data_IF_573718969471
#
_entry.id   IF_573718969471
#
_cell.length_a   1.000
_cell.length_b   1.000
_cell.length_c   1.000
_cell.angle_alpha   90.00
_cell.angle_beta   90.00
_cell.angle_gamma   90.00
#
_symmetry.space_group_name_H-M   'P 1'
#
loop_
_entity.id
_entity.type
_entity.pdbx_description
1 polymer ?
#
# COMPACT_ATOMS: atom_id res chain seq x y z
N UNK A 1 32.06 20.23 29.91
CA UNK A 1 32.31 18.47 28.61
C UNK A 1 30.79 18.87 27.98
N UNK A 2 30.71 19.14 26.60
CA UNK A 2 31.14 19.14 25.34
C UNK A 2 30.22 18.16 24.87
N UNK A 3 29.11 18.58 23.35
CA UNK A 3 28.72 17.78 22.46
C UNK A 3 27.06 17.93 22.81
N UNK A 4 26.81 18.88 22.08
CA UNK A 4 26.07 18.95 20.63
C UNK A 4 25.20 17.23 20.10
N UNK A 5 24.22 17.98 19.54
CA UNK A 5 23.20 17.84 18.32
C UNK A 5 21.42 17.73 18.52
N UNK A 6 21.40 19.46 18.05
CA UNK A 6 20.91 19.85 16.55
C UNK A 6 19.57 19.81 16.74
N UNK A 7 18.84 20.94 16.34
CA UNK A 7 18.00 21.70 15.47
C UNK A 7 17.60 20.18 14.65
N UNK A 8 15.75 20.42 14.44
CA UNK A 8 14.98 19.83 13.63
C UNK A 8 14.00 21.16 13.44
N UNK A 9 14.65 22.11 12.56
CA UNK A 9 13.46 23.14 12.22
C UNK A 9 13.16 22.79 10.73
N UNK A 10 11.84 22.72 10.56
CA UNK A 10 11.02 23.32 9.27
C UNK A 10 11.83 21.93 7.99
N UNK A 11 10.60 21.33 7.51
CA UNK A 11 10.01 20.67 6.28
C UNK A 11 9.16 19.74 5.79
N UNK A 12 7.65 21.55 6.43
CA UNK A 12 6.38 20.49 5.86
C UNK A 12 5.85 21.80 4.97
N UNK A 13 5.98 22.61 4.44
CA UNK A 13 5.81 23.54 3.11
C UNK A 13 6.45 23.62 2.13
N UNK A 14 6.60 22.58 1.33
CA UNK A 14 7.12 22.19 0.18
C UNK A 14 6.17 21.57 -1.24
N UNK A 15 4.96 21.56 -0.82
CA UNK A 15 4.06 20.32 -2.22
C UNK A 15 3.34 20.99 -2.71
N UNK A 16 2.83 22.13 -2.19
CA UNK A 16 1.45 22.98 -2.09
C UNK A 16 1.50 24.34 -3.35
N UNK A 17 3.12 24.36 -3.16
CA UNK A 17 3.66 25.63 -4.43
C UNK A 17 4.19 25.32 -5.90
N UNK A 18 3.51 23.61 -6.17
CA UNK A 18 4.19 23.61 -7.85
C UNK A 18 2.48 23.57 -8.49
N UNK A 19 1.75 23.51 -7.86
CA UNK A 19 0.38 23.28 -8.93
C UNK A 19 -0.24 24.49 -9.33
N UNK A 20 0.13 25.29 -9.11
CA UNK A 20 -0.55 27.15 -9.17
C UNK A 20 0.72 27.78 -10.26
N UNK A 21 1.42 27.88 -11.07
CA UNK A 21 2.42 28.06 -12.38
C UNK A 21 2.34 28.06 -13.46
N UNK A 22 1.16 27.48 -13.66
CA UNK A 22 0.64 27.29 -15.69
C UNK A 22 -0.27 28.27 -16.06
N UNK A 23 -1.05 29.22 -14.99
CA UNK A 23 -1.89 30.25 -15.83
C UNK A 23 -1.01 31.44 -15.45
N UNK A 24 0.21 31.71 -16.42
CA UNK A 24 0.40 33.28 -16.95
C UNK A 24 1.31 33.08 -17.80
N UNK A 25 0.52 33.37 -18.85
CA UNK A 25 1.09 34.26 -20.39
C UNK A 25 2.47 34.03 -21.66
N UNK A 26 2.63 34.15 -22.46
CA UNK A 26 1.91 33.96 -23.21
C UNK A 26 3.00 33.87 -24.89
N UNK A 27 3.32 32.91 -25.99
CA UNK A 27 3.62 32.89 -27.12
C UNK A 27 2.81 32.00 -27.67
N UNK A 28 2.21 32.63 -29.03
CA UNK A 28 2.80 32.85 -30.62
C UNK A 28 3.31 31.94 -31.19
N UNK A 29 1.97 30.70 -31.81
CA UNK A 29 3.04 30.16 -33.04
C UNK A 29 1.39 30.90 -33.78
N UNK A 30 1.84 31.82 -34.55
CA UNK A 30 1.90 32.35 -35.70
C UNK A 30 2.23 31.86 -36.73
N UNK A 31 1.22 30.33 -36.94
CA UNK A 31 1.82 29.95 -38.29
C UNK A 31 0.46 30.19 -39.88
N UNK A 32 2.04 30.26 -40.37
CA UNK A 32 1.09 31.90 -41.03
C UNK A 32 0.45 31.09 -42.60
N UNK A 33 -0.83 30.99 -41.86
CA UNK A 33 -1.97 30.51 -42.87
C UNK A 33 -2.24 31.52 -43.98
N UNK A 34 -1.76 31.46 -46.11
CA UNK A 34 -1.95 32.28 -46.49
C UNK A 34 -3.11 33.29 -46.56
N UNK A 35 -2.65 34.63 -46.95
CA UNK A 35 -3.50 35.71 -47.29
C UNK A 35 -4.61 34.97 -47.38
N UNK A 36 -6.03 35.31 -46.56
CA UNK A 36 -7.24 35.49 -46.52
C UNK A 36 -7.84 35.87 -45.48
N UNK A 37 -8.65 37.02 -45.17
CA UNK A 37 -8.56 38.24 -44.23
C UNK A 37 -10.03 37.25 -43.58
N UNK A 38 -9.65 36.29 -42.66
CA UNK A 38 -10.80 35.75 -41.69
C UNK A 38 -10.80 36.69 -40.23
N UNK A 39 -12.20 36.95 -40.63
CA UNK A 39 -12.86 38.23 -39.22
C UNK A 39 -13.00 36.68 -38.54
N UNK A 40 -12.67 36.51 -36.75
CA UNK A 40 -13.03 36.40 -35.83
C UNK A 40 -13.86 37.28 -35.09
N UNK A 41 -15.64 36.75 -34.57
CA UNK A 41 -16.17 37.40 -33.71
C UNK A 41 -16.11 36.35 -32.33
N UNK A 42 -16.08 37.06 -31.13
CA UNK A 42 -15.64 35.99 -29.80
C UNK A 42 -17.06 36.39 -29.20
N UNK A 43 -17.99 35.57 -29.01
CA UNK A 43 -19.26 35.52 -27.97
C UNK A 43 -18.87 34.61 -26.70
N UNK A 44 -18.98 34.91 -25.52
CA UNK A 44 -18.76 33.77 -24.39
C UNK A 44 -18.20 32.62 -24.58
N UNK A 45 -16.55 33.03 -25.11
CA UNK A 45 -15.78 32.10 -25.08
C UNK A 45 -15.95 31.15 -25.82
N UNK A 46 -16.90 30.88 -27.29
CA UNK A 46 -16.78 30.08 -28.15
C UNK A 46 -16.11 30.96 -29.47
N UNK A 47 -14.83 30.87 -29.86
CA UNK A 47 -14.47 31.00 -31.48
C UNK A 47 -15.05 30.43 -32.49
N UNK A 48 -15.56 30.89 -32.91
CA UNK A 48 -16.87 30.72 -34.25
C UNK A 48 -15.41 31.44 -35.79
N UNK A 49 -14.88 30.29 -36.68
CA UNK A 49 -14.83 30.68 -37.19
C UNK A 49 -15.95 31.16 -38.67
N UNK A 50 -15.49 32.46 -39.03
CA UNK A 50 -16.59 33.11 -39.54
C UNK A 50 -17.05 32.79 -41.07
N UNK A 51 -15.65 32.32 -41.53
CA UNK A 51 -15.72 31.25 -43.20
C UNK A 51 -16.52 30.34 -42.69
N UNK A 52 -16.95 29.48 -41.97
CA UNK A 52 -18.24 28.59 -42.12
C UNK A 52 -19.40 29.26 -42.36
N UNK A 53 -20.03 30.28 -41.12
CA UNK A 53 -20.75 30.78 -41.09
C UNK A 53 -21.49 31.26 -42.47
N UNK A 54 -20.77 31.62 -43.81
CA UNK A 54 -21.51 32.00 -45.19
C UNK A 54 -22.07 31.04 -45.40
N UNK A 55 -22.08 30.10 -45.56
CA UNK A 55 -22.54 28.45 -46.74
C UNK A 55 -24.30 28.05 -45.83
N UNK A 56 -24.81 28.95 -45.19
CA UNK A 56 -26.37 28.74 -45.09
C UNK A 56 -26.90 30.18 -45.55
N UNK A 57 -28.23 30.32 -45.87
CA UNK A 57 -28.52 31.36 -45.55
C UNK A 57 -29.54 31.65 -44.25
N UNK A 58 -29.89 30.78 -44.07
CA UNK A 58 -30.17 30.92 -42.21
C UNK A 58 -28.95 31.38 -41.01
N UNK A 59 -28.11 31.14 -41.33
CA UNK A 59 -26.52 31.54 -40.19
C UNK A 59 -26.78 33.19 -40.92
N UNK A 60 -26.58 33.13 -42.47
CA UNK A 60 -26.81 34.77 -42.54
C UNK A 60 -27.93 36.02 -41.93
N UNK A 61 -28.94 35.44 -42.22
CA UNK A 61 -29.94 36.24 -41.42
C UNK A 61 -30.07 35.99 -40.04
N UNK A 62 -29.73 35.33 -39.00
CA UNK A 62 -29.03 35.24 -37.48
C UNK A 62 -27.89 36.64 -37.75
N UNK A 63 -26.83 36.17 -38.39
CA UNK A 63 -25.93 36.90 -37.91
C UNK A 63 -26.10 38.54 -38.64
N UNK A 64 -27.09 38.79 -39.59
CA UNK A 64 -27.85 40.47 -40.12
C UNK A 64 -28.61 40.62 -39.73
N UNK A 65 -29.34 40.16 -37.65
CA UNK A 65 -29.60 40.21 -36.96
C UNK A 65 -29.14 41.14 -35.94
N UNK A 66 -27.47 41.02 -35.95
CA UNK A 66 -26.89 41.38 -34.40
C UNK A 66 -26.35 42.84 -35.23
N UNK A 67 -26.77 43.92 -34.06
CA UNK A 67 -27.27 45.55 -34.67
C UNK A 67 -25.84 45.84 -35.18
N UNK A 68 -24.87 45.23 -34.92
CA UNK A 68 -23.24 45.94 -35.49
C UNK A 68 -22.44 45.19 -37.04
N UNK A 69 -23.58 44.33 -37.34
CA UNK A 69 -23.03 43.53 -38.77
C UNK A 69 -24.30 43.91 -39.66
N UNK A 70 -25.08 44.28 -39.79
CA UNK A 70 -26.12 44.73 -40.48
C UNK A 70 -25.61 45.51 -41.36
N UNK A 71 -26.02 45.33 -42.98
CA UNK A 71 -25.43 45.63 -44.32
C UNK A 71 -24.03 45.77 -44.49
N UNK A 72 -23.26 44.80 -43.34
CA UNK A 72 -21.78 45.09 -43.78
C UNK A 72 -20.98 43.70 -44.59
N UNK A 73 -22.01 42.84 -44.64
CA UNK A 73 -21.85 41.59 -44.96
C UNK A 73 -21.86 41.72 -46.92
N UNK A 74 -21.19 41.57 -47.82
CA UNK A 74 -21.10 41.26 -49.42
C UNK A 74 -22.27 39.92 -49.62
N UNK A 75 -23.03 40.54 -50.37
CA UNK A 75 -24.40 39.96 -50.98
C UNK A 75 -23.54 38.44 -51.24
N UNK A 76 -23.73 37.48 -51.21
CA UNK A 76 -23.24 36.25 -51.77
C UNK A 76 -24.16 36.57 -53.30
N UNK A 77 -23.25 36.17 -54.23
CA UNK A 77 -23.63 36.30 -55.58
C UNK A 77 -23.32 35.02 -56.23
N UNK A 78 -25.29 34.82 -56.40
CA UNK A 78 -25.50 33.72 -56.54
C UNK A 78 -24.78 32.45 -57.58
N UNK A 79 -24.16 33.24 -58.45
CA UNK A 79 -22.81 32.07 -59.55
C UNK A 79 -21.69 31.89 -58.69
N UNK A 80 -21.15 32.23 -57.83
CA UNK A 80 -19.96 31.84 -56.42
C UNK A 80 -21.14 30.96 -56.25
N UNK A 81 -21.74 30.62 -55.46
CA UNK A 81 -23.05 29.60 -54.66
C UNK A 81 -22.66 28.32 -55.23
N UNK A 82 -23.09 27.99 -56.85
CA UNK A 82 -23.02 27.44 -57.88
C UNK A 82 -21.84 26.73 -58.36
N UNK A 83 -20.36 26.97 -58.24
CA UNK A 83 -19.36 27.24 -58.84
C UNK A 83 -18.90 26.54 -57.12
N UNK A 84 -19.11 26.74 -55.72
CA UNK A 84 -18.68 26.03 -54.96
C UNK A 84 -19.53 24.74 -54.74
N UNK A 85 -20.89 24.72 -54.25
CA UNK A 85 -21.89 24.04 -54.10
C UNK A 85 -20.81 21.94 -54.44
N UNK A 86 -20.26 22.11 -55.78
CA UNK A 86 -20.09 20.64 -56.12
C UNK A 86 -18.65 20.48 -55.90
N UNK A 87 -18.10 21.42 -54.98
CA UNK A 87 -16.87 21.31 -53.72
C UNK A 87 -16.98 20.67 -52.22
N UNK A 88 -18.76 21.28 -51.91
CA UNK A 88 -19.05 20.61 -50.87
C UNK A 88 -18.94 19.13 -50.37
N UNK A 89 -19.47 18.49 -51.08
CA UNK A 89 -19.89 16.84 -51.12
C UNK A 89 -18.04 16.45 -50.70
N UNK A 90 -17.31 17.22 -51.64
CA UNK A 90 -15.96 16.38 -51.31
C UNK A 90 -14.73 16.72 -50.51
N UNK A 91 -15.34 17.85 -49.18
CA UNK A 91 -14.82 18.80 -48.54
C UNK A 91 -15.59 18.06 -47.13
N UNK A 92 -17.06 17.75 -47.56
CA UNK A 92 -17.71 16.89 -46.26
C UNK A 92 -17.14 15.49 -46.29
N UNK A 93 -16.69 14.91 -47.54
CA UNK A 93 -16.32 13.32 -47.30
C UNK A 93 -14.46 13.83 -46.84
N UNK A 94 -14.13 14.56 -47.41
CA UNK A 94 -12.60 14.45 -46.33
C UNK A 94 -12.28 15.22 -45.08
N UNK A 95 -13.35 15.83 -44.96
CA UNK A 95 -13.78 15.86 -43.03
C UNK A 95 -13.91 14.91 -42.46
N UNK A 96 -14.73 14.00 -43.13
CA UNK A 96 -15.10 12.68 -42.66
C UNK A 96 -14.48 11.79 -42.56
N UNK A 97 -13.67 11.69 -43.46
CA UNK A 97 -12.34 10.92 -43.31
C UNK A 97 -11.29 11.79 -42.22
N UNK A 98 -11.13 12.42 -42.07
CA UNK A 98 -10.35 13.24 -40.97
C UNK A 98 -10.78 12.68 -39.78
N UNK A 99 -11.92 12.85 -39.54
CA UNK A 99 -12.58 12.96 -38.00
C UNK A 99 -12.52 11.14 -37.90
N UNK A 100 -12.67 10.36 -38.60
CA UNK A 100 -12.55 8.81 -38.37
C UNK A 100 -11.60 8.72 -38.17
N UNK A 101 -10.15 8.92 -38.70
CA UNK A 101 -8.91 8.80 -38.54
C UNK A 101 -8.30 9.05 -37.14
N UNK A 102 -8.86 10.56 -37.29
CA UNK A 102 -8.78 11.20 -35.07
C UNK A 102 -9.09 9.77 -34.74
N UNK A 103 -10.54 10.00 -34.49
CA UNK A 103 -11.71 8.62 -33.97
C UNK A 103 -10.93 7.59 -33.26
N UNK A 104 -10.16 7.13 -34.27
CA UNK A 104 -9.37 6.03 -34.26
C UNK A 104 -8.01 6.06 -32.95
N UNK A 105 -7.03 7.37 -33.87
CA UNK A 105 -6.62 7.59 -32.72
C UNK A 105 -6.49 7.61 -31.29
N UNK A 106 -7.39 8.22 -31.09
CA UNK A 106 -8.05 8.82 -29.74
C UNK A 106 -8.03 7.03 -29.29
N UNK A 107 -8.85 6.14 -29.82
CA UNK A 107 -9.12 4.77 -29.20
C UNK A 107 -8.03 3.90 -29.29
N UNK A 108 -7.18 3.99 -29.87
CA UNK A 108 -6.01 3.49 -29.89
C UNK A 108 -4.88 3.89 -28.47
N UNK A 109 -4.96 5.62 -28.45
CA UNK A 109 -4.40 5.91 -27.19
C UNK A 109 -5.04 5.36 -25.94
N UNK A 110 -6.37 5.69 -25.68
CA UNK A 110 -6.93 4.88 -24.50
C UNK A 110 -7.28 3.60 -24.77
N UNK A 111 -6.66 2.81 -25.39
CA UNK A 111 -6.63 1.43 -25.12
C UNK A 111 -5.09 1.31 -24.88
N UNK A 112 -4.20 2.09 -25.05
CA UNK A 112 -2.73 1.75 -24.51
C UNK A 112 -2.97 2.73 -22.83
N UNK A 113 -3.28 3.30 -22.74
CA UNK A 113 -3.18 3.85 -21.36
C UNK A 113 -4.07 3.12 -20.35
N UNK A 114 -5.25 2.48 -20.85
CA UNK A 114 -5.86 1.02 -20.48
C UNK A 114 -5.44 -0.19 -19.76
N UNK A 115 -3.99 -0.39 -21.19
CA UNK A 115 -3.31 -1.60 -20.71
C UNK A 115 -2.22 -0.99 -19.84
N UNK A 116 -1.72 0.04 -20.12
CA UNK A 116 -0.74 0.44 -18.95
C UNK A 116 -1.53 0.77 -17.68
N UNK A 117 -2.36 0.83 -17.01
CA UNK A 117 -2.91 1.27 -15.85
C UNK A 117 -3.62 -0.47 -15.48
N UNK A 118 -3.95 -1.25 -16.36
CA UNK A 118 -3.77 -2.55 -15.84
C UNK A 118 -2.55 -3.42 -15.39
N UNK A 119 -1.70 -3.02 -16.21
CA UNK A 119 -0.51 -3.47 -15.80
C UNK A 119 0.57 -2.74 -14.27
N UNK A 120 0.25 -1.82 -14.55
CA UNK A 120 0.27 -1.06 -13.45
C UNK A 120 -0.56 -1.54 -12.12
N UNK A 121 -1.52 -1.73 -12.10
CA UNK A 121 -2.43 -2.35 -11.01
C UNK A 121 -2.26 -3.97 -10.80
N UNK A 122 -1.72 -5.07 -11.48
CA UNK A 122 -1.08 -5.62 -11.38
C UNK A 122 -0.29 -5.92 -10.50
N UNK A 123 1.08 -5.18 -10.77
CA UNK A 123 1.88 -5.06 -10.54
C UNK A 123 1.93 -3.97 -9.22
N UNK A 124 1.14 -3.28 -8.33
CA UNK A 124 0.41 -3.08 -7.42
C UNK A 124 0.41 -4.10 -6.50
N UNK A 125 -0.31 -4.81 -6.67
CA UNK A 125 -1.46 -5.94 -6.94
C UNK A 125 -0.51 -6.87 -5.81
N UNK A 126 0.79 -7.60 -7.16
CA UNK A 126 1.74 -8.34 -6.71
C UNK A 126 2.97 -7.89 -5.61
N UNK A 127 3.40 -6.13 -5.43
CA UNK A 127 3.81 -5.83 -4.72
C UNK A 127 3.35 -5.80 -3.13
N UNK A 128 2.04 -5.45 -3.44
CA UNK A 128 1.42 -5.88 -2.09
C UNK A 128 0.53 -7.42 -1.25
N UNK A 129 0.85 -7.89 -2.12
CA UNK A 129 0.87 -9.50 -2.07
C UNK A 129 2.53 -10.00 -1.64
N UNK A 130 3.43 -10.10 -1.77
CA UNK A 130 4.89 -9.72 -1.31
C UNK A 130 4.95 -9.28 0.08
N UNK A 131 4.38 -7.63 0.07
CA UNK A 131 4.74 -7.34 1.35
C UNK A 131 3.43 -8.48 2.69
N UNK A 132 2.26 -8.35 2.29
CA UNK A 132 1.67 -9.27 3.00
C UNK A 132 1.55 -10.29 3.34
N UNK A 133 2.84 -11.37 2.41
CA UNK A 133 3.44 -12.69 2.71
C UNK A 133 4.57 -12.34 3.57
N UNK A 134 5.62 -11.67 3.25
CA UNK A 134 6.97 -10.84 4.10
C UNK A 134 6.09 -10.84 5.72
N UNK A 135 5.29 -10.06 5.55
CA UNK A 135 4.86 -9.42 7.21
C UNK A 135 4.06 -10.78 7.67
N UNK A 136 3.50 -11.92 7.24
CA UNK A 136 3.11 -12.95 7.93
C UNK A 136 4.06 -13.56 7.81
N UNK A 137 5.21 -13.79 7.29
CA UNK A 137 6.34 -14.83 7.80
C UNK A 137 6.96 -14.33 8.94
N UNK A 138 7.37 -12.79 8.87
CA UNK A 138 7.75 -11.54 10.50
C UNK A 138 6.64 -12.22 11.51
N UNK A 139 5.76 -12.28 11.51
CA UNK A 139 4.42 -12.47 12.61
C UNK A 139 5.19 -13.58 13.20
N UNK A 140 4.81 -15.11 12.06
CA UNK A 140 4.90 -16.62 12.47
C UNK A 140 6.65 -16.65 13.56
N UNK A 141 7.61 -15.96 12.39
CA UNK A 141 9.12 -16.09 13.28
C UNK A 141 9.31 -15.53 14.49
N UNK A 142 8.70 -14.37 14.73
CA UNK A 142 8.28 -13.01 15.95
C UNK A 142 7.49 -14.04 16.98
N UNK A 143 6.54 -14.83 16.70
CA UNK A 143 5.60 -15.92 17.58
C UNK A 143 6.59 -17.08 18.07
N UNK A 144 7.00 -17.42 17.17
CA UNK A 144 8.30 -18.54 17.39
C UNK A 144 9.42 -18.06 18.29
N UNK A 145 10.15 -16.48 18.20
CA UNK A 145 10.48 -16.58 18.99
C UNK A 145 10.07 -16.15 20.63
N UNK A 146 9.17 -15.64 20.62
CA UNK A 146 8.52 -15.61 21.68
C UNK A 146 8.28 -16.52 22.83
N UNK A 147 7.80 -17.91 22.03
CA UNK A 147 8.01 -19.67 22.37
C UNK A 147 8.95 -19.78 22.82
N UNK A 148 10.01 -19.90 22.56
CA UNK A 148 11.85 -20.18 22.56
C UNK A 148 11.63 -19.24 23.66
N UNK A 149 11.18 -18.28 24.21
CA UNK A 149 11.96 -17.34 25.35
C UNK A 149 11.10 -17.67 26.54
N UNK A 150 9.61 -17.92 26.22
CA UNK A 150 8.90 -18.57 27.57
C UNK A 150 9.22 -20.16 28.08
N UNK A 151 10.03 -21.17 26.68
CA UNK A 151 10.35 -22.08 27.15
C UNK A 151 11.56 -22.35 27.67
N UNK A 152 12.58 -21.06 27.53
CA UNK A 152 13.75 -20.54 27.99
C UNK A 152 13.57 -20.34 29.82
N UNK A 153 12.36 -19.39 29.41
CA UNK A 153 11.88 -18.99 31.39
C UNK A 153 11.76 -20.35 32.35
N UNK A 154 10.69 -21.20 31.18
CA UNK A 154 10.36 -22.17 32.35
C UNK A 154 11.02 -23.60 32.71
N UNK A 155 11.97 -23.66 31.04
CA UNK A 155 13.21 -24.76 31.46
C UNK A 155 14.55 -24.18 32.82
N UNK A 156 14.37 -22.69 32.82
CA UNK A 156 15.42 -22.05 33.70
C UNK A 156 14.59 -22.21 35.46
N UNK A 157 13.44 -21.89 35.47
CA UNK A 157 12.46 -22.22 36.69
C UNK A 157 12.59 -23.64 37.30
N UNK A 158 12.22 -24.66 36.21
CA UNK A 158 12.47 -25.91 36.49
C UNK A 158 13.97 -26.54 37.03
N UNK A 159 14.64 -25.93 36.42
CA UNK A 159 16.19 -26.30 36.79
C UNK A 159 16.24 -25.51 37.91
N UNK A 160 16.17 -24.62 38.59
CA UNK A 160 15.76 -23.77 39.88
C UNK A 160 15.33 -25.10 40.81
N UNK A 161 14.10 -25.43 40.41
CA UNK A 161 13.11 -26.37 41.71
C UNK A 161 13.67 -27.57 41.98
N UNK A 162 14.51 -28.28 40.52
CA UNK A 162 14.83 -29.81 40.05
C UNK A 162 15.92 -29.57 41.48
N UNK A 163 17.33 -28.34 41.54
CA UNK A 163 17.88 -28.67 42.29
C UNK A 163 17.45 -28.07 43.12
N UNK A 164 16.57 -27.75 43.65
CA UNK A 164 16.15 -27.26 45.33
C UNK A 164 15.48 -28.85 45.35
N UNK A 165 14.84 -29.31 45.19
CA UNK A 165 14.37 -30.73 45.43
C UNK A 165 14.97 -31.57 45.63
N UNK A 166 16.39 -31.32 44.53
CA UNK A 166 17.30 -32.66 44.91
C UNK A 166 18.09 -32.50 46.48
N UNK A 167 18.58 -31.46 46.42
CA UNK A 167 18.71 -30.69 48.07
C UNK A 167 17.92 -31.23 49.39
N UNK A 168 17.01 -31.04 48.88
CA UNK A 168 16.11 -31.93 49.82
C UNK A 168 15.28 -33.28 50.45
N UNK A 169 15.37 -34.11 48.84
CA UNK A 169 16.25 -35.52 48.98
C UNK A 169 17.39 -35.91 49.45
N UNK A 170 18.41 -35.13 49.14
CA UNK A 170 19.12 -35.28 49.78
C UNK A 170 19.45 -35.48 51.32
N UNK A 171 19.11 -33.89 51.87
CA UNK A 171 18.65 -33.53 53.38
C UNK A 171 18.03 -34.48 53.88
N UNK A 172 16.88 -34.70 53.43
CA UNK A 172 15.86 -35.70 54.02
C UNK A 172 16.63 -37.39 54.32
N UNK A 173 17.33 -37.76 53.20
CA UNK A 173 17.86 -38.61 53.33
C UNK A 173 18.87 -39.33 54.82
N UNK A 174 19.90 -37.73 54.75
CA UNK A 174 20.78 -37.93 55.88
C UNK A 174 20.23 -37.83 57.14
N UNK A 175 18.94 -37.37 56.90
CA UNK A 175 18.21 -36.83 58.68
C UNK A 175 17.63 -38.34 58.89
N UNK A 176 16.56 -38.89 57.88
CA UNK A 176 16.72 -40.41 57.75
C UNK A 176 17.36 -41.49 58.47
N UNK A 177 18.67 -41.04 57.99
CA UNK A 177 20.14 -42.12 58.54
C UNK A 177 20.20 -41.95 59.91
N UNK A 178 20.29 -40.74 60.35
CA UNK A 178 20.27 -40.08 61.73
C UNK A 178 19.62 -40.67 62.49
N UNK A 179 18.25 -40.48 62.64
CA UNK A 179 17.47 -41.90 63.31
C UNK A 179 17.91 -43.11 63.72
N UNK A 180 17.66 -43.32 65.22
CA UNK A 180 17.92 -44.26 65.93
C UNK A 180 17.60 -45.62 64.81
N UNK A 181 17.45 -46.74 64.86
CA UNK A 181 17.14 -48.28 64.20
C UNK A 181 16.30 -49.48 65.61
N UNK A 182 16.67 -48.73 66.52
CA UNK A 182 15.85 -49.15 67.76
C UNK A 182 14.28 -49.67 67.26
N UNK A 183 14.17 -50.86 67.56
CA UNK A 183 12.57 -50.84 67.25
C UNK A 183 11.96 -50.27 68.29
N UNK A 184 12.56 -50.53 69.41
CA UNK A 184 12.09 -49.99 71.40
C UNK A 184 11.77 -48.87 71.17
N UNK A 185 12.70 -47.98 70.72
CA UNK A 185 12.17 -46.55 70.57
C UNK A 185 11.22 -46.41 69.61
N UNK A 186 9.83 -46.13 70.16
CA UNK A 186 8.61 -45.90 69.54
C UNK A 186 8.71 -44.62 68.89
N UNK A 187 9.31 -43.43 69.71
CA UNK A 187 9.73 -41.99 69.08
C UNK A 187 10.28 -41.72 67.51
N UNK A 188 11.67 -42.98 67.78
CA UNK A 188 12.49 -43.08 66.38
C UNK A 188 11.77 -43.28 65.24
N UNK A 189 10.87 -44.82 65.90
CA UNK A 189 9.86 -45.13 64.44
C UNK A 189 8.85 -44.38 64.03
N UNK A 190 8.24 -43.57 64.79
CA UNK A 190 7.18 -42.90 64.21
C UNK A 190 8.05 -41.67 63.38
N UNK A 191 9.39 -40.74 63.91
CA UNK A 191 9.85 -39.99 63.04
C UNK A 191 10.29 -40.44 62.01
N UNK A 192 10.84 -41.60 62.33
CA UNK A 192 11.38 -42.68 61.17
C UNK A 192 9.99 -42.86 59.67
N UNK A 193 9.08 -43.43 60.28
CA UNK A 193 8.17 -43.41 59.21
C UNK A 193 7.74 -41.73 58.55
N UNK A 194 7.21 -40.56 59.31
CA UNK A 194 7.31 -39.63 59.08
C UNK A 194 8.39 -39.25 57.77
N UNK A 195 9.40 -39.12 58.22
CA UNK A 195 10.62 -38.72 56.84
C UNK A 195 10.85 -40.14 56.01
N UNK A 196 10.43 -40.82 56.25
CA UNK A 196 9.80 -41.65 54.83
C UNK A 196 8.71 -41.04 53.98
N UNK A 197 7.92 -40.98 54.71
CA UNK A 197 6.72 -40.09 53.68
C UNK A 197 7.53 -39.30 52.98
N UNK A 198 7.82 -38.13 53.51
CA UNK A 198 8.47 -36.93 53.13
C UNK A 198 9.00 -37.18 52.35
N UNK A 199 10.19 -38.00 52.19
CA UNK A 199 11.12 -38.58 51.37
C UNK A 199 10.46 -38.44 50.17
N UNK A 200 9.37 -40.31 50.33
CA UNK A 200 8.36 -40.05 49.09
C UNK A 200 7.82 -39.09 48.27
N UNK A 201 7.00 -37.92 48.70
CA UNK A 201 6.57 -36.98 48.52
C UNK A 201 7.39 -36.53 47.73
N UNK A 202 8.25 -36.01 48.27
CA UNK A 202 10.10 -34.92 47.30
C UNK A 202 10.07 -36.04 46.19
N UNK A 203 10.73 -37.16 46.45
CA UNK A 203 10.89 -38.17 45.09
C UNK A 203 9.98 -37.42 43.74
N UNK A 204 9.08 -37.86 44.37
CA UNK A 204 7.57 -38.13 43.99
C UNK A 204 7.45 -36.68 42.53
N UNK A 205 7.90 -35.38 43.86
CA UNK A 205 7.53 -33.83 43.13
C UNK A 205 8.88 -33.92 42.11
N UNK A 206 10.38 -34.01 42.32
CA UNK A 206 11.74 -34.33 41.63
C UNK A 206 11.05 -34.82 40.81
N UNK A 207 10.73 -36.11 40.15
CA UNK A 207 10.38 -37.08 39.28
C UNK A 207 9.26 -36.32 38.29
N UNK A 208 8.21 -35.37 38.62
CA UNK A 208 7.41 -34.90 38.09
C UNK A 208 8.15 -33.61 37.33
N UNK A 209 8.88 -33.39 38.30
CA UNK A 209 9.69 -31.59 37.98
C UNK A 209 10.94 -32.02 36.67
N UNK A 210 11.47 -33.12 36.55
CA UNK A 210 12.51 -33.64 35.66
C UNK A 210 11.63 -34.11 34.28
N UNK A 211 10.74 -34.93 34.26
CA UNK A 211 9.79 -34.91 33.46
C UNK A 211 9.55 -33.49 32.79
N UNK A 212 8.62 -32.98 33.54
CA UNK A 212 8.17 -31.49 32.89
C UNK A 212 9.60 -30.51 31.82
N UNK A 213 10.50 -31.01 32.56
CA UNK A 213 11.44 -30.00 32.39
C UNK A 213 12.50 -30.57 31.11
N UNK A 214 12.40 -32.27 30.68
CA UNK A 214 12.60 -32.64 29.48
C UNK A 214 11.61 -32.18 28.79
N UNK A 215 10.54 -32.27 28.55
CA UNK A 215 9.30 -32.00 28.40
C UNK A 215 9.64 -30.45 27.35
N UNK A 216 9.50 -29.86 28.10
CA UNK A 216 9.81 -28.12 28.06
C UNK A 216 11.38 -28.11 26.76
N UNK A 217 12.33 -28.85 27.20
CA UNK A 217 13.34 -29.10 26.32
C UNK A 217 13.29 -29.63 25.06
N UNK A 218 12.32 -30.63 25.40
CA UNK A 218 11.86 -31.55 23.69
C UNK A 218 11.39 -30.14 22.80
N UNK A 219 10.65 -29.56 22.97
CA UNK A 219 9.41 -28.67 22.72
C UNK A 219 10.20 -27.40 22.04
N UNK A 220 11.32 -27.02 22.76
CA UNK A 220 12.17 -26.44 22.89
C UNK A 220 13.12 -26.41 21.55
N UNK A 221 13.45 -28.22 21.64
CA UNK A 221 14.59 -28.27 20.27
C UNK A 221 13.76 -27.97 19.21
N UNK A 222 12.54 -28.86 19.28
CA UNK A 222 11.61 -29.02 17.97
C UNK A 222 11.55 -27.60 16.92
N UNK A 223 11.46 -26.27 17.92
CA UNK A 223 11.01 -25.10 18.27
C UNK A 223 12.55 -24.47 17.55
N UNK A 224 13.58 -24.90 17.80
CA UNK A 224 15.02 -23.93 16.84
C UNK A 224 15.37 -25.35 15.48
N UNK A 225 14.95 -26.57 15.40
CA UNK A 225 15.24 -27.25 14.01
C UNK A 225 14.31 -26.67 13.23
N UNK A 226 12.93 -26.24 13.43
CA UNK A 226 11.91 -25.79 12.46
C UNK A 226 12.34 -24.96 11.52
#
# INVERSE_FOLDING_TARGET
MAGSRRLRLNCRASIHAALLAVLALPVSVLAAIPAGMGFFVTADGISININYAVKSPHALALLNGIPGTRNKLAKPSAKRFADISHLAPTVEKATAAVIVDTNRLIEDEQAKEREQQDRLRRARGEQEARRTEATRKLETEQARQREISRLRTTVMNLEQRDSFLHHDVVSTRRQLGSISRDPADHSAVAGRSELERQLNYRQLQLDQTTTSKDDAMRRLEQLRIR
#
